data_IF_871566505027
#
_entry.id   IF_871566505027
#
_cell.length_a   1.000
_cell.length_b   1.000
_cell.length_c   1.000
_cell.angle_alpha   90.00
_cell.angle_beta   90.00
_cell.angle_gamma   90.00
#
_symmetry.space_group_name_H-M   'P 1'
#
loop_
_entity.id
_entity.type
_entity.pdbx_description
1 polymer ?
#
# COMPACT_ATOMS: atom_id res chain seq x y z
N UNK A 1 -5.15 37.62 106.44
CA UNK A 1 -4.11 37.69 105.03
C UNK A 1 -5.03 36.23 104.10
N UNK A 2 -5.57 36.95 103.26
CA UNK A 2 -5.21 35.76 102.19
C UNK A 2 -4.37 35.96 100.97
N UNK A 3 -3.99 34.87 100.47
CA UNK A 3 -2.82 35.01 99.35
C UNK A 3 -4.17 34.08 98.04
N UNK A 4 -3.71 34.90 96.83
CA UNK A 4 -4.85 35.39 95.79
C UNK A 4 -4.17 33.40 94.85
N UNK A 5 -5.74 33.48 94.31
CA UNK A 5 -5.80 32.58 93.17
C UNK A 5 -5.13 32.83 91.95
N UNK A 6 -4.34 31.30 91.57
CA UNK A 6 -3.86 31.78 90.17
C UNK A 6 -4.57 31.08 88.81
N UNK A 7 -5.71 31.76 88.25
CA UNK A 7 -6.05 30.72 87.12
C UNK A 7 -5.38 30.32 86.21
N UNK A 8 -5.65 28.61 85.79
CA UNK A 8 -5.55 28.19 84.91
C UNK A 8 -5.75 27.94 83.57
N UNK A 9 -5.68 28.88 82.84
CA UNK A 9 -6.33 28.76 81.21
C UNK A 9 -6.56 27.49 80.56
N UNK A 10 -7.87 26.87 80.49
CA UNK A 10 -8.17 25.67 79.84
C UNK A 10 -7.85 26.18 78.40
N UNK A 11 -7.67 25.53 77.55
CA UNK A 11 -7.54 25.85 76.14
C UNK A 11 -8.89 25.77 75.10
N UNK A 12 -8.87 27.04 74.92
CA UNK A 12 -10.60 27.53 74.43
C UNK A 12 -11.23 26.12 73.39
N UNK A 13 -12.06 26.26 73.61
CA UNK A 13 -13.23 24.81 72.72
C UNK A 13 -12.73 25.12 71.11
N UNK A 14 -12.15 26.20 70.92
CA UNK A 14 -12.00 26.54 69.57
C UNK A 14 -10.63 25.89 69.03
N UNK A 15 -9.42 25.83 69.78
CA UNK A 15 -8.70 24.63 69.23
C UNK A 15 -9.07 23.60 69.45
N UNK A 16 -9.43 22.54 69.99
CA UNK A 16 -9.56 21.15 69.68
C UNK A 16 -10.52 20.53 68.36
N UNK A 17 -11.41 21.89 68.06
CA UNK A 17 -12.08 21.83 66.70
C UNK A 17 -11.04 21.88 65.81
N UNK A 18 -10.67 23.07 65.62
CA UNK A 18 -9.17 23.10 64.84
C UNK A 18 -8.05 22.07 64.85
N UNK A 19 -7.79 21.65 65.56
CA UNK A 19 -6.98 20.32 65.62
C UNK A 19 -7.85 18.61 64.93
N UNK A 20 -8.53 18.31 65.59
CA UNK A 20 -9.69 18.00 65.18
C UNK A 20 -10.22 17.49 63.81
N UNK A 21 -10.19 19.13 63.45
CA UNK A 21 -10.56 19.65 61.59
C UNK A 21 -9.34 19.18 60.85
N UNK A 22 -8.24 19.58 61.57
CA UNK A 22 -6.76 19.30 60.94
C UNK A 22 -6.79 17.61 60.44
N UNK A 23 -6.54 17.45 62.08
CA UNK A 23 -6.61 15.80 61.89
C UNK A 23 -7.64 14.72 60.64
N UNK A 24 -8.99 14.97 61.08
CA UNK A 24 -10.07 14.46 59.93
C UNK A 24 -9.66 14.93 58.44
N UNK A 25 -8.99 16.14 58.36
CA UNK A 25 -8.71 16.09 56.82
C UNK A 25 -7.49 15.53 56.19
N UNK A 26 -6.47 15.02 57.30
CA UNK A 26 -4.98 14.22 57.09
C UNK A 26 -5.42 13.12 56.60
N UNK A 27 -6.18 12.12 57.68
CA UNK A 27 -6.83 11.28 57.66
C UNK A 27 -7.58 11.29 55.87
N UNK A 28 -8.65 11.85 55.53
CA UNK A 28 -9.11 11.52 54.18
C UNK A 28 -7.75 12.30 52.96
N UNK A 29 -6.87 12.95 52.92
CA UNK A 29 -5.82 12.90 52.31
C UNK A 29 -4.82 11.38 52.22
N UNK A 30 -4.52 11.06 53.55
CA UNK A 30 -3.77 9.82 53.40
C UNK A 30 -4.69 8.68 52.86
N UNK A 31 -5.95 8.48 52.63
CA UNK A 31 -7.02 7.49 52.58
C UNK A 31 -7.27 7.68 50.68
N UNK A 32 -7.39 8.47 50.12
CA UNK A 32 -7.32 9.38 49.11
C UNK A 32 -5.94 8.66 47.80
N UNK A 33 -5.07 9.21 48.77
CA UNK A 33 -3.57 8.89 48.45
C UNK A 33 -3.37 7.56 48.17
N UNK A 34 -4.18 6.68 48.70
CA UNK A 34 -3.66 5.25 48.93
C UNK A 34 -4.80 4.62 47.69
N UNK A 35 -6.21 5.26 47.73
CA UNK A 35 -6.91 4.54 46.51
C UNK A 35 -6.24 5.10 45.08
N UNK A 36 -6.11 6.25 44.84
CA UNK A 36 -5.40 6.61 43.94
C UNK A 36 -4.12 5.69 43.59
N UNK A 37 -3.49 5.20 44.31
CA UNK A 37 -2.51 4.63 43.98
C UNK A 37 -2.85 2.99 43.72
N UNK A 38 -3.71 2.27 44.62
CA UNK A 38 -4.30 1.18 44.35
C UNK A 38 -4.96 0.84 43.19
N UNK A 39 -5.62 2.35 42.51
CA UNK A 39 -6.32 1.82 41.04
C UNK A 39 -5.32 2.60 40.10
N UNK A 40 -4.52 3.21 40.04
CA UNK A 40 -3.06 3.04 39.29
C UNK A 40 -2.03 1.99 39.41
N UNK A 41 -2.19 1.20 40.38
CA UNK A 41 -1.42 -0.31 40.52
C UNK A 41 -2.31 -1.32 39.45
N UNK A 42 -3.70 -1.16 40.09
CA UNK A 42 -4.23 -2.21 39.05
C UNK A 42 -4.82 -1.74 37.82
N UNK A 43 -4.72 -0.66 37.32
CA UNK A 43 -4.07 -0.25 36.20
C UNK A 43 -3.04 -0.17 35.22
N UNK A 44 -1.76 -0.26 35.94
CA UNK A 44 -0.79 -0.58 35.32
C UNK A 44 -0.65 -2.12 35.55
N UNK A 45 -1.20 -3.12 36.42
CA UNK A 45 -1.36 -4.88 35.94
C UNK A 45 -2.12 -4.68 35.04
N UNK A 46 -3.40 -4.22 34.86
CA UNK A 46 -4.41 -4.54 33.41
C UNK A 46 -3.13 -4.03 32.13
N UNK A 47 -2.32 -3.09 32.29
CA UNK A 47 -1.70 -2.86 31.21
C UNK A 47 -0.81 -3.48 31.04
N UNK A 48 -0.25 -3.92 32.20
CA UNK A 48 1.39 -5.07 32.06
C UNK A 48 0.45 -6.82 31.36
N UNK A 49 -0.71 -7.21 32.38
CA UNK A 49 -1.38 -8.14 31.12
C UNK A 49 -1.55 -7.96 29.97
N UNK A 50 -2.04 -6.88 29.51
CA UNK A 50 -2.16 -6.59 28.41
C UNK A 50 -1.01 -6.30 27.21
N UNK A 51 0.50 -6.26 27.61
CA UNK A 51 1.60 -6.09 27.44
C UNK A 51 2.36 -7.23 27.06
N UNK A 52 1.70 -8.51 27.96
CA UNK A 52 2.24 -10.13 27.91
C UNK A 52 1.84 -10.93 26.63
N UNK A 53 0.84 -10.35 25.79
CA UNK A 53 0.78 -11.15 24.61
C UNK A 53 0.69 -10.03 23.37
N UNK A 54 1.68 -9.22 22.55
CA UNK A 54 1.86 -8.97 21.95
C UNK A 54 1.44 -10.28 20.76
N UNK A 55 0.33 -9.67 19.83
CA UNK A 55 -0.59 -10.64 19.08
C UNK A 55 0.56 -11.02 18.00
N UNK A 56 1.13 -12.00 17.88
CA UNK A 56 2.46 -12.01 16.61
C UNK A 56 2.28 -11.65 15.67
N UNK A 57 2.47 -10.83 14.92
CA UNK A 57 2.35 -10.68 13.25
C UNK A 57 2.74 -11.95 12.41
N UNK A 58 1.78 -12.25 11.79
CA UNK A 58 2.48 -13.35 10.60
C UNK A 58 3.40 -12.35 9.49
N UNK A 59 3.92 -12.46 8.80
CA UNK A 59 4.75 -11.48 7.79
C UNK A 59 4.92 -12.82 6.75
N UNK A 60 4.28 -12.31 5.85
CA UNK A 60 4.48 -12.86 4.12
C UNK A 60 5.34 -12.12 3.40
N UNK A 61 6.65 -12.73 2.90
CA UNK A 61 7.47 -12.10 1.87
C UNK A 61 7.52 -12.76 0.44
N UNK A 62 8.16 -12.18 -0.26
CA UNK A 62 8.54 -12.87 -1.67
C UNK A 62 9.35 -14.04 -1.21
N UNK A 63 9.82 -14.82 -0.49
CA UNK A 63 10.34 -16.32 -0.29
C UNK A 63 11.77 -16.19 -0.69
N UNK A 64 12.56 -14.68 -0.95
CA UNK A 64 13.78 -14.83 -1.62
C UNK A 64 14.01 -14.89 -3.25
N UNK A 65 12.20 -15.25 -3.95
CA UNK A 65 12.33 -15.18 -5.24
C UNK A 65 11.97 -13.68 -6.07
N UNK A 66 12.97 -13.67 -7.19
CA UNK A 66 13.45 -12.94 -7.88
C UNK A 66 12.89 -12.47 -9.26
N UNK A 67 11.91 -10.91 -10.19
CA UNK A 67 11.76 -11.48 -11.13
C UNK A 67 10.61 -12.04 -11.86
N UNK A 68 10.03 -12.42 -12.79
CA UNK A 68 8.75 -12.65 -13.55
C UNK A 68 7.88 -13.57 -12.43
N UNK A 69 8.59 -14.79 -12.06
CA UNK A 69 7.76 -16.32 -11.67
C UNK A 69 8.05 -15.77 -10.11
N UNK A 70 6.90 -16.59 -9.49
CA UNK A 70 6.77 -16.10 -7.98
C UNK A 70 7.59 -17.65 -7.30
N UNK A 71 8.15 -17.74 -5.98
CA UNK A 71 8.67 -18.32 -4.90
C UNK A 71 8.16 -20.16 -5.41
N UNK A 72 9.18 -21.18 -5.66
CA UNK A 72 9.21 -22.16 -5.64
C UNK A 72 9.53 -23.36 -4.11
N UNK A 73 10.18 -22.25 -3.50
CA UNK A 73 10.27 -22.73 -1.77
C UNK A 73 9.90 -21.85 -0.46
N UNK A 74 9.37 -22.47 0.28
CA UNK A 74 9.05 -21.03 1.55
C UNK A 74 10.67 -21.14 2.12
N UNK A 75 10.38 -19.48 2.78
CA UNK A 75 11.66 -19.36 3.21
C UNK A 75 11.06 -18.07 4.39
N UNK A 76 10.88 -18.63 5.46
CA UNK A 76 10.54 -18.09 7.01
C UNK A 76 11.57 -18.43 8.29
N UNK A 77 12.24 -17.07 8.72
CA UNK A 77 12.53 -17.42 9.85
C UNK A 77 11.92 -17.68 11.31
N UNK A 78 10.56 -17.47 11.39
CA UNK A 78 9.34 -17.66 11.95
C UNK A 78 8.62 -19.08 12.35
N UNK A 79 9.22 -20.43 12.82
CA UNK A 79 8.62 -21.55 13.09
C UNK A 79 7.36 -21.87 12.37
N UNK A 80 6.75 -20.71 12.78
CA UNK A 80 4.96 -21.03 12.67
C UNK A 80 4.49 -20.67 11.45
N UNK A 81 4.75 -19.84 10.70
CA UNK A 81 4.99 -19.95 8.91
C UNK A 81 4.96 -20.90 8.74
N UNK A 82 6.10 -21.77 8.67
CA UNK A 82 6.61 -22.77 8.23
C UNK A 82 5.55 -24.08 8.19
N UNK A 83 4.34 -24.13 9.61
CA UNK A 83 3.20 -25.01 9.74
C UNK A 83 1.64 -24.38 9.44
N UNK A 84 1.85 -22.74 8.90
CA UNK A 84 0.81 -22.37 8.88
C UNK A 84 0.38 -22.06 7.11
N UNK A 85 1.68 -22.56 6.47
CA UNK A 85 1.89 -22.11 5.29
C UNK A 85 2.44 -23.14 4.35
N UNK A 86 1.44 -22.94 3.32
CA UNK A 86 1.99 -24.02 2.40
C UNK A 86 2.03 -23.35 0.72
N UNK A 87 3.01 -23.80 -0.26
CA UNK A 87 3.42 -23.25 -1.30
C UNK A 87 2.88 -24.15 -2.69
N UNK A 88 1.93 -23.27 -3.50
CA UNK A 88 1.30 -23.69 -4.59
C UNK A 88 1.87 -23.02 -5.71
N UNK A 89 2.49 -23.05 -7.10
CA UNK A 89 2.11 -21.97 -8.40
C UNK A 89 2.73 -21.09 -7.65
N UNK A 90 3.96 -20.41 -6.61
CA UNK A 90 3.97 -19.28 -6.43
C UNK A 90 3.12 -18.50 -5.38
N UNK A 91 1.57 -19.55 -5.26
CA UNK A 91 1.14 -18.47 -3.77
C UNK A 91 1.31 -18.91 -2.55
N UNK A 92 1.61 -18.21 -1.44
CA UNK A 92 1.44 -18.87 -0.23
C UNK A 92 -0.23 -18.93 0.44
N UNK A 93 0.12 -19.88 0.61
CA UNK A 93 -1.48 -20.47 0.79
C UNK A 93 -1.21 -20.54 2.27
N UNK A 94 -2.30 -19.98 3.46
CA UNK A 94 -2.09 -19.38 4.53
C UNK A 94 -3.28 -20.39 4.82
N UNK A 95 -2.97 -21.05 5.67
CA UNK A 95 -4.54 -21.61 6.80
C UNK A 95 -4.35 -20.68 8.40
N UNK A 96 -5.40 -20.01 8.49
CA UNK A 96 -5.95 -19.20 10.00
C UNK A 96 -5.37 -19.52 10.60
N UNK A 97 -4.62 -19.69 11.79
CA UNK A 97 -4.36 -20.78 13.03
C UNK A 97 -5.48 -20.42 13.88
N UNK A 98 -6.33 -18.94 14.19
CA UNK A 98 -7.18 -18.96 15.13
C UNK A 98 -8.40 -18.07 14.51
N UNK A 99 -9.30 -18.31 14.88
CA UNK A 99 -10.76 -17.52 14.36
C UNK A 99 -10.55 -16.10 15.30
N UNK A 100 -11.22 -15.24 14.40
CA UNK A 100 -11.10 -13.66 15.46
C UNK A 100 -11.09 -12.72 14.48
N UNK A 101 -10.81 -11.46 14.81
CA UNK A 101 -10.70 -10.29 13.87
C UNK A 101 -9.09 -10.32 13.38
N UNK A 102 -8.74 -9.95 11.67
CA UNK A 102 -7.33 -10.08 12.05
C UNK A 102 -7.50 -8.82 10.92
N UNK A 103 -6.19 -8.04 11.37
CA UNK A 103 -5.98 -6.92 10.39
C UNK A 103 -4.58 -7.01 9.39
N UNK A 104 -5.24 -7.31 8.27
CA UNK A 104 -4.66 -7.47 7.13
C UNK A 104 -3.91 -5.90 6.57
N UNK A 105 -2.52 -6.26 6.31
CA UNK A 105 -1.91 -4.85 5.39
C UNK A 105 -1.16 -5.38 4.38
N UNK A 106 -1.34 -5.10 2.99
CA UNK A 106 -0.47 -5.60 1.76
C UNK A 106 0.14 -4.31 1.06
N UNK A 107 1.80 -4.69 1.06
CA UNK A 107 2.22 -3.65 0.08
C UNK A 107 2.60 -4.20 -1.56
N UNK A 108 2.39 -3.67 -2.58
CA UNK A 108 2.91 -3.79 -3.83
C UNK A 108 4.49 -3.80 -3.96
N UNK A 109 4.49 -4.50 -4.94
CA UNK A 109 6.29 -4.46 -5.05
C UNK A 109 6.29 -2.72 -5.89
N UNK A 110 7.60 -2.15 -6.05
CA UNK A 110 8.42 -0.90 -6.71
C UNK A 110 8.53 -1.42 -8.30
N UNK A 111 8.38 -1.10 -9.32
CA UNK A 111 8.87 -0.84 -10.29
C UNK A 111 10.65 -0.85 -10.39
N UNK A 112 11.03 -0.63 -11.35
CA UNK A 112 12.38 -0.86 -11.59
C UNK A 112 12.50 0.65 -12.51
N UNK A 113 14.21 1.68 -11.40
CA UNK A 113 14.13 2.09 -12.15
C UNK A 113 14.57 2.12 -13.48
N UNK A 114 14.57 3.75 -14.24
CA UNK A 114 14.97 3.53 -16.02
C UNK A 114 16.50 4.54 -16.12
N UNK A 115 17.15 3.92 -16.49
CA UNK A 115 18.87 4.30 -16.88
C UNK A 115 19.45 4.06 -17.60
N UNK A 116 20.03 5.49 -18.13
CA UNK A 116 20.59 6.22 -19.62
C UNK A 116 22.04 6.25 -18.94
N UNK A 117 23.16 5.48 -19.87
CA UNK A 117 24.11 5.47 -19.77
C UNK A 117 24.82 7.05 -19.69
N UNK A 118 25.56 7.18 -18.74
CA UNK A 118 26.14 8.78 -18.69
C UNK A 118 24.73 10.05 -18.57
N UNK A 119 24.13 9.14 -18.33
CA UNK A 119 22.83 9.83 -18.13
C UNK A 119 22.09 10.42 -16.28
N UNK A 120 21.00 11.04 -16.21
CA UNK A 120 20.40 11.01 -14.86
C UNK A 120 19.33 9.17 -15.04
N UNK A 121 18.83 9.11 -13.80
CA UNK A 121 18.42 8.04 -13.17
C UNK A 121 16.76 8.66 -13.58
N UNK A 122 16.12 7.76 -13.95
CA UNK A 122 14.32 7.74 -13.94
C UNK A 122 13.86 6.89 -12.69
N UNK A 123 13.58 7.59 -11.77
CA UNK A 123 12.52 6.55 -10.71
C UNK A 123 11.62 5.76 -10.95
N UNK A 124 11.41 4.28 -11.25
CA UNK A 124 10.18 4.14 -10.64
C UNK A 124 9.48 3.96 -10.11
N UNK A 125 8.05 3.71 -10.26
CA UNK A 125 7.03 4.00 -8.89
C UNK A 125 7.15 2.85 -7.61
N UNK A 126 6.67 3.62 -6.87
CA UNK A 126 6.40 2.63 -5.51
C UNK A 126 5.44 1.94 -5.78
N UNK A 127 5.12 0.94 -4.69
CA UNK A 127 4.25 -0.02 -4.52
C UNK A 127 3.22 0.84 -3.69
N UNK A 128 2.01 0.99 -3.59
CA UNK A 128 0.19 0.76 -2.77
C UNK A 128 0.80 0.17 -1.65
N UNK A 129 0.23 0.79 -0.66
CA UNK A 129 -0.01 0.07 0.77
C UNK A 129 -1.62 -0.27 0.97
N UNK A 130 -1.88 -1.10 1.21
CA UNK A 130 -3.61 -1.08 1.40
C UNK A 130 -3.84 -1.57 2.90
N UNK A 131 -4.50 -1.51 3.41
CA UNK A 131 -5.08 -2.55 5.09
C UNK A 131 -6.22 -1.98 5.46
N UNK A 132 -6.79 -3.15 6.04
CA UNK A 132 -8.10 -3.46 6.24
C UNK A 132 -8.33 -4.56 7.38
N UNK A 133 -9.56 -4.79 8.36
CA UNK A 133 -9.35 -5.55 9.03
C UNK A 133 -10.52 -6.75 8.85
N UNK A 134 -10.46 -7.89 8.93
CA UNK A 134 -11.68 -8.86 8.41
C UNK A 134 -11.90 -9.62 9.65
N UNK A 135 -12.84 -10.35 9.52
CA UNK A 135 -13.25 -11.50 10.24
C UNK A 135 -13.17 -12.90 9.86
N UNK A 136 -11.71 -13.69 10.35
CA UNK A 136 -11.37 -15.04 9.86
C UNK A 136 -11.83 -16.26 10.58
N UNK A 137 -12.25 -16.93 9.84
CA UNK A 137 -12.28 -18.46 10.88
C UNK A 137 -11.21 -19.09 11.07
N UNK A 138 -10.91 -20.10 11.94
CA UNK A 138 -9.87 -21.20 12.20
C UNK A 138 -9.96 -21.67 10.98
N UNK A 139 -8.68 -22.36 10.25
CA UNK A 139 -8.55 -23.59 9.10
C UNK A 139 -9.17 -22.59 7.92
N UNK A 140 -9.47 -21.57 7.87
CA UNK A 140 -10.27 -21.10 6.50
C UNK A 140 -8.31 -20.69 5.60
N UNK A 141 -9.00 -20.87 4.58
CA UNK A 141 -7.16 -21.12 3.39
C UNK A 141 -7.31 -19.82 2.63
N UNK A 142 -6.43 -18.86 2.95
CA UNK A 142 -6.12 -17.62 1.97
C UNK A 142 -5.10 -17.90 0.99
N UNK A 143 -5.21 -17.43 -0.16
CA UNK A 143 -4.20 -17.39 -0.97
C UNK A 143 -3.39 -16.08 -1.07
N UNK A 144 -2.32 -16.00 -1.13
CA UNK A 144 -1.49 -14.96 -0.89
C UNK A 144 -0.27 -14.92 -2.20
N UNK A 145 -0.50 -13.81 -2.74
CA UNK A 145 0.73 -13.23 -3.30
C UNK A 145 1.31 -12.18 -3.16
N UNK A 146 2.43 -12.27 -3.16
CA UNK A 146 3.60 -11.12 -2.47
C UNK A 146 4.30 -10.81 -4.04
N UNK A 147 4.07 -9.47 -4.45
CA UNK A 147 4.37 -8.89 -5.47
C UNK A 147 6.09 -8.93 -5.88
N UNK A 148 6.80 -9.03 -7.10
CA UNK A 148 8.32 -8.88 -6.92
C UNK A 148 8.70 -7.42 -7.71
N UNK A 149 9.82 -7.52 -7.48
CA UNK A 149 10.49 -5.57 -7.87
C UNK A 149 10.38 -6.13 -9.54
N UNK A 150 9.94 -4.98 -10.38
CA UNK A 150 10.18 -4.99 -11.66
C UNK A 150 11.87 -5.44 -12.12
N UNK A 151 12.62 -5.79 -12.97
CA UNK A 151 13.96 -5.45 -13.47
C UNK A 151 14.43 -4.69 -14.46
N UNK A 152 15.53 -4.63 -15.16
CA UNK A 152 16.04 -3.60 -15.77
C UNK A 152 17.60 -4.69 -16.27
N UNK A 153 17.77 -4.81 -17.69
CA UNK A 153 18.66 -5.18 -18.27
C UNK A 153 20.16 -4.64 -17.48
N UNK A 154 21.24 -5.18 -17.82
CA UNK A 154 22.34 -4.62 -17.09
C UNK A 154 23.35 -3.85 -18.06
N UNK A 155 23.59 -4.67 -19.01
CA UNK A 155 24.33 -4.68 -20.07
C UNK A 155 24.49 -2.93 -21.08
N UNK A 156 23.24 -3.29 -21.25
CA UNK A 156 22.68 -2.35 -22.65
C UNK A 156 22.83 -0.33 -21.83
N UNK A 157 23.26 0.07 -22.85
CA UNK A 157 23.17 1.99 -22.41
C UNK A 157 22.09 2.46 -22.07
N UNK A 158 21.12 2.19 -22.58
CA UNK A 158 19.29 2.50 -22.59
C UNK A 158 18.60 1.42 -21.91
N UNK A 159 18.64 1.58 -20.86
CA UNK A 159 17.55 0.67 -19.86
C UNK A 159 16.46 1.46 -19.45
N UNK A 160 15.27 0.51 -19.83
CA UNK A 160 13.74 1.02 -19.04
C UNK A 160 13.99 0.36 -18.05
N UNK A 161 12.96 0.51 -17.11
CA UNK A 161 12.45 -0.28 -15.57
C UNK A 161 11.33 -1.03 -15.80
N UNK A 162 11.02 -2.06 -16.13
CA UNK A 162 10.10 -3.39 -15.73
C UNK A 162 9.13 -2.80 -14.76
N UNK A 163 7.63 -2.92 -14.78
CA UNK A 163 6.59 -2.57 -13.69
C UNK A 163 6.84 -3.96 -12.47
N UNK A 164 6.67 -3.15 -11.30
CA UNK A 164 6.81 -3.79 -9.96
C UNK A 164 5.11 -4.68 -9.97
N UNK A 165 5.12 -6.22 -9.50
CA UNK A 165 3.97 -7.02 -9.10
C UNK A 165 3.03 -6.28 -8.33
N UNK A 166 1.98 -6.48 -8.57
CA UNK A 166 0.99 -6.40 -7.18
C UNK A 166 0.90 -7.51 -5.96
N UNK A 167 0.84 -7.13 -4.75
CA UNK A 167 0.29 -8.25 -3.88
C UNK A 167 -1.04 -8.34 -3.84
N UNK A 168 -1.71 -9.70 -3.20
CA UNK A 168 -2.96 -10.13 -3.56
C UNK A 168 -3.10 -11.27 -2.12
N UNK A 169 -3.89 -11.03 -1.64
CA UNK A 169 -4.75 -11.53 -0.39
C UNK A 169 -6.42 -12.02 -0.96
N UNK A 170 -6.58 -12.85 -1.12
CA UNK A 170 -7.74 -13.40 -1.80
C UNK A 170 -8.25 -14.64 -0.98
N UNK A 171 -9.74 -15.29 -0.99
CA UNK A 171 -9.88 -16.55 -1.03
C UNK A 171 -9.77 -17.67 -1.94
N UNK A 172 -9.37 -18.93 -1.59
CA UNK A 172 -9.63 -19.85 -2.28
C UNK A 172 -10.55 -19.68 -3.40
N UNK A 173 -11.80 -18.84 -4.07
CA UNK A 173 -12.41 -19.27 -4.77
C UNK A 173 -11.82 -18.19 -5.49
N UNK A 174 -11.12 -16.99 -5.11
CA UNK A 174 -11.04 -16.18 -5.68
C UNK A 174 -11.24 -14.99 -5.39
N UNK A 175 -11.93 -14.18 -4.66
CA UNK A 175 -12.94 -13.30 -3.98
C UNK A 175 -11.89 -12.85 -3.30
N UNK A 176 -11.60 -11.24 -3.89
CA UNK A 176 -10.32 -10.72 -3.06
C UNK A 176 -10.79 -9.68 -2.07
N UNK A 177 -9.82 -9.93 -0.72
CA UNK A 177 -9.82 -9.22 -0.04
C UNK A 177 -9.46 -8.00 0.20
N UNK A 178 -7.86 -8.08 -0.50
CA UNK A 178 -7.12 -6.94 -0.37
C UNK A 178 -6.08 -6.98 -1.42
N UNK A 179 -5.68 -6.21 -2.24
CA UNK A 179 -4.89 -6.25 -3.23
C UNK A 179 -4.33 -4.75 -3.02
N UNK A 180 -2.64 -4.41 -2.94
CA UNK A 180 -1.85 -3.54 -2.95
C UNK A 180 -0.98 -3.53 -4.48
N UNK A 181 -1.43 -2.65 -5.19
CA UNK A 181 -0.65 -2.63 -7.17
C UNK A 181 0.59 -1.98 -6.75
N UNK A 182 1.02 -2.93 -7.94
CA UNK A 182 2.90 -1.95 -7.74
C UNK A 182 3.10 -0.91 -8.64
N UNK A 183 4.06 -0.94 -8.21
CA UNK A 183 4.41 0.60 -9.00
C UNK A 183 4.54 0.44 -10.42
N UNK A 184 4.75 1.37 -11.72
CA UNK A 184 5.03 1.38 -13.00
C UNK A 184 6.96 1.63 -12.76
N UNK A 185 7.29 1.01 -14.08
CA UNK A 185 8.27 1.24 -13.99
C UNK A 185 9.22 3.25 -14.56
N UNK A 186 10.77 2.94 -14.29
CA UNK A 186 10.88 4.22 -15.02
C UNK A 186 11.07 4.26 -16.39
N UNK A 187 10.86 5.23 -17.09
CA UNK A 187 11.23 5.43 -18.67
C UNK A 187 12.73 5.53 -18.77
N UNK A 188 13.53 5.92 -20.24
CA UNK A 188 14.74 6.15 -20.10
C UNK A 188 14.67 7.90 -20.44
N UNK A 189 15.37 8.10 -19.78
CA UNK A 189 15.40 9.82 -19.77
C UNK A 189 16.35 10.41 -20.69
N UNK A 190 15.34 11.34 -21.57
CA UNK A 190 16.04 12.08 -22.98
C UNK A 190 17.87 12.14 -22.68
N UNK A 191 18.57 12.04 -23.60
CA UNK A 191 19.68 12.53 -23.45
C UNK A 191 19.99 13.73 -23.55
N UNK A 192 21.19 14.41 -22.60
CA UNK A 192 21.27 15.72 -21.94
C UNK A 192 21.53 16.27 -23.52
N UNK A 193 20.66 17.12 -23.43
CA UNK A 193 20.50 18.31 -24.60
C UNK A 193 19.29 18.72 -25.22
N UNK A 194 18.56 18.91 -24.48
CA UNK A 194 18.07 20.72 -24.53
C UNK A 194 16.99 20.71 -23.41
N UNK A 195 17.56 22.22 -22.52
CA UNK A 195 16.70 23.03 -21.80
C UNK A 195 15.85 23.46 -22.06
N UNK A 196 14.09 22.87 -21.78
CA UNK A 196 12.82 23.63 -21.90
C UNK A 196 12.91 24.24 -20.48
N UNK A 197 12.92 25.26 -20.59
CA UNK A 197 12.58 25.89 -19.06
C UNK A 197 11.00 25.81 -18.97
N UNK A 198 11.31 25.54 -17.98
CA UNK A 198 9.95 25.22 -16.98
C UNK A 198 8.89 26.43 -16.83
N UNK A 199 7.95 26.77 -17.73
CA UNK A 199 7.47 27.64 -17.15
C UNK A 199 6.23 27.20 -16.17
N UNK A 200 6.77 27.62 -14.66
CA UNK A 200 5.41 28.05 -13.79
C UNK A 200 4.12 28.98 -14.21
N UNK A 201 3.10 28.45 -14.42
CA UNK A 201 1.90 29.02 -15.05
C UNK A 201 0.99 28.39 -13.36
N UNK A 202 1.90 29.64 -12.49
CA UNK A 202 0.67 29.55 -11.08
C UNK A 202 -0.39 30.24 -11.48
N UNK A 203 -1.17 29.27 -11.21
CA UNK A 203 -3.11 29.62 -11.23
C UNK A 203 -3.01 30.07 -10.17
N UNK A 204 -3.44 31.39 -9.78
CA UNK A 204 -3.82 32.23 -8.43
C UNK A 204 -5.22 32.08 -8.58
N UNK A 205 -6.04 31.12 -7.98
CA UNK A 205 -7.40 31.17 -7.62
C UNK A 205 -7.66 32.35 -6.21
N UNK A 206 -8.52 32.85 -7.01
CA UNK A 206 -8.61 34.04 -6.36
C UNK A 206 -9.65 34.09 -5.11
N UNK A 207 -9.33 34.78 -4.09
CA UNK A 207 -10.21 34.65 -2.78
C UNK A 207 -11.08 35.35 -2.81
N UNK A 208 -12.49 34.89 -2.40
CA UNK A 208 -13.79 35.92 -1.84
C UNK A 208 -13.75 35.51 -0.73
N UNK A 209 -13.94 36.73 0.23
CA UNK A 209 -14.14 36.70 2.31
C UNK A 209 -15.75 36.04 2.52
N UNK A 210 -15.80 35.09 3.54
CA UNK A 210 -17.00 35.29 3.38
C UNK A 210 -16.84 35.26 5.40
N UNK A 211 -18.21 35.80 5.72
CA UNK A 211 -17.89 36.68 7.42
C UNK A 211 -18.50 35.84 8.20
N UNK A 212 -18.18 36.03 9.36
CA UNK A 212 -18.57 35.30 10.61
C UNK A 212 -19.61 35.47 11.15
N UNK A 213 -20.56 34.84 11.78
CA UNK A 213 -21.75 34.51 12.56
C UNK A 213 -21.85 33.61 13.51
N UNK A 214 -21.18 32.66 14.45
CA UNK A 214 -22.05 32.59 15.58
C UNK A 214 -22.84 31.36 16.20
N UNK A 215 -22.39 30.60 16.73
CA UNK A 215 -22.84 29.75 18.09
C UNK A 215 -24.15 28.43 17.85
N UNK A 216 -24.47 27.71 18.79
CA UNK A 216 -24.06 25.78 18.61
C UNK A 216 -25.48 25.67 18.83
N UNK A 217 -25.77 24.49 18.36
CA UNK A 217 -26.53 23.41 19.22
C UNK A 217 -26.30 22.13 18.88
N UNK A 218 -26.08 21.67 20.02
CA UNK A 218 -26.08 19.63 20.19
C UNK A 218 -27.34 19.58 19.78
N UNK A 219 -27.15 18.36 18.78
CA UNK A 219 -28.82 17.53 19.04
C UNK A 219 -27.82 15.98 19.34
N UNK A 220 -27.94 15.56 19.98
CA UNK A 220 -27.58 13.56 20.42
C UNK A 220 -28.60 12.95 19.72
N UNK A 221 -28.33 11.63 18.58
CA UNK A 221 -29.44 10.64 18.75
C UNK A 221 -28.66 9.86 17.80
N UNK A 222 -28.29 8.36 18.59
CA UNK A 222 -27.89 6.76 17.94
C UNK A 222 -27.24 6.74 17.37
N UNK A 223 -26.43 5.48 17.68
CA UNK A 223 -25.66 4.77 17.43
C UNK A 223 -26.50 3.92 16.50
N UNK A 224 -26.41 4.26 14.91
CA UNK A 224 -26.62 3.06 13.84
C UNK A 224 -25.29 2.57 13.54
N UNK A 225 -24.92 1.46 13.71
CA UNK A 225 -24.32 0.76 13.08
C UNK A 225 -24.25 -0.05 12.10
N UNK A 226 -24.91 0.58 11.12
CA UNK A 226 -24.84 -0.01 9.67
C UNK A 226 -23.15 -0.09 8.97
N UNK A 227 -23.28 -1.56 9.02
CA UNK A 227 -22.39 -2.38 8.35
C UNK A 227 -22.30 -1.59 7.20
N UNK A 228 -21.73 -0.63 6.28
CA UNK A 228 -21.82 -0.39 5.28
C UNK A 228 -20.29 -1.00 4.94
N UNK A 229 -20.14 -2.02 4.32
CA UNK A 229 -19.45 -2.45 3.28
C UNK A 229 -19.14 -1.45 2.36
N UNK A 230 -18.52 -0.31 2.72
CA UNK A 230 -17.65 0.96 1.74
C UNK A 230 -16.75 0.15 0.66
N UNK A 231 -17.37 -0.43 -0.93
CA UNK A 231 -16.67 -1.35 -1.11
C UNK A 231 -15.85 0.21 -2.21
N UNK A 232 -14.92 0.08 -1.99
CA UNK A 232 -13.63 0.80 -2.52
C UNK A 232 -13.32 0.46 -3.89
N UNK A 233 -14.29 0.61 -5.20
CA UNK A 233 -13.59 0.74 -6.53
C UNK A 233 -11.83 1.27 -6.83
N UNK A 234 -11.01 -0.30 -6.96
CA UNK A 234 -9.53 1.05 -7.41
C UNK A 234 -9.22 1.93 -8.34
N UNK A 235 -9.24 2.96 -7.94
CA UNK A 235 -8.23 4.23 -8.87
C UNK A 235 -6.95 4.15 -8.43
N UNK A 236 -6.50 3.23 -9.34
CA UNK A 236 -5.40 2.63 -9.89
C UNK A 236 -4.39 3.41 -11.20
N UNK A 237 -4.39 5.14 -10.45
CA UNK A 237 -2.88 5.53 -10.43
C UNK A 237 -2.31 6.66 -9.58
N UNK A 238 -1.04 6.34 -9.56
CA UNK A 238 -0.29 7.71 -8.20
C UNK A 238 -1.51 8.80 -8.38
N UNK A 239 -2.00 9.63 -7.47
CA UNK A 239 -2.36 10.80 -7.40
C UNK A 239 -1.50 11.97 -8.49
N UNK A 240 -0.08 11.64 -8.85
CA UNK A 240 0.56 12.47 -9.77
C UNK A 240 0.65 11.72 -10.92
N UNK A 241 0.12 10.90 -11.33
CA UNK A 241 -0.34 10.22 -12.48
C UNK A 241 -1.42 11.66 -13.55
N UNK A 242 -0.57 11.63 -14.60
CA UNK A 242 -1.19 12.54 -15.25
C UNK A 242 -2.07 11.77 -16.27
N UNK A 243 -4.02 12.12 -15.77
CA UNK A 243 -4.15 10.97 -16.77
C UNK A 243 -4.71 11.96 -17.91
N UNK A 244 -4.50 11.33 -19.01
CA UNK A 244 -4.73 11.89 -20.41
C UNK A 244 -6.48 11.63 -20.38
N UNK A 245 -7.18 13.26 -20.18
CA UNK A 245 -8.68 13.01 -20.19
C UNK A 245 -9.15 11.26 -20.51
N UNK A 246 -9.76 10.81 -19.33
CA UNK A 246 -10.70 9.60 -18.74
C UNK A 246 -9.42 8.30 -18.71
N UNK A 247 -9.95 7.25 -17.90
CA UNK A 247 -9.67 6.15 -17.55
C UNK A 247 -9.30 5.42 -18.95
N UNK A 248 -7.90 6.06 -19.87
CA UNK A 248 -7.80 5.42 -21.24
C UNK A 248 -7.09 3.74 -20.90
N UNK A 249 -6.43 4.21 -20.26
CA UNK A 249 -4.79 3.18 -20.24
C UNK A 249 -4.77 2.78 -19.14
N UNK A 250 -5.22 2.64 -17.96
CA UNK A 250 -5.54 1.49 -16.92
C UNK A 250 -7.28 0.82 -17.23
N UNK A 251 -6.60 -0.47 -16.39
CA UNK A 251 -7.92 -1.05 -16.12
C UNK A 251 -8.73 -0.76 -15.73
N UNK A 252 -10.42 -1.56 -15.69
CA UNK A 252 -11.30 -1.05 -14.78
C UNK A 252 -11.65 -2.46 -14.44
N UNK A 253 -12.58 -2.61 -13.35
CA UNK A 253 -12.75 -4.25 -12.92
C UNK A 253 -12.31 -5.29 -12.66
N UNK A 254 -11.04 -5.49 -12.37
CA UNK A 254 -10.09 -6.19 -12.90
C UNK A 254 -9.34 -6.86 -14.27
N UNK A 255 -9.80 -5.61 -15.39
CA UNK A 255 -9.39 -6.31 -16.57
C UNK A 255 -7.85 -6.17 -17.02
N UNK A 256 -7.14 -5.96 -16.37
CA UNK A 256 -5.79 -5.53 -16.66
C UNK A 256 -5.51 -4.19 -17.49
N UNK A 257 -4.33 -3.87 -18.10
CA UNK A 257 -3.58 -2.05 -18.23
C UNK A 257 -3.77 -2.39 -19.55
N UNK A 258 -3.88 -0.85 -20.64
CA UNK A 258 -3.55 -0.90 -21.94
C UNK A 258 -2.43 -0.05 -22.02
N UNK A 259 -2.34 0.00 -23.24
CA UNK A 259 -1.69 0.54 -23.98
C UNK A 259 -1.92 2.40 -25.01
N UNK A 260 -1.75 3.49 -24.77
CA UNK A 260 -1.68 4.46 -25.20
C UNK A 260 -0.61 4.90 -26.67
N UNK A 261 -1.16 4.91 -27.69
CA UNK A 261 0.03 5.71 -28.57
C UNK A 261 -0.42 7.12 -28.76
N UNK A 262 0.38 8.11 -28.31
CA UNK A 262 0.08 9.48 -27.77
C UNK A 262 0.49 10.22 -29.31
N UNK A 263 1.40 9.48 -30.48
CA UNK A 263 1.38 9.98 -31.83
C UNK A 263 -0.11 9.95 -32.69
N UNK A 264 -0.61 8.89 -32.34
CA UNK A 264 -1.82 8.63 -33.02
C UNK A 264 -3.12 8.72 -32.56
N UNK A 265 -3.24 8.83 -31.16
CA UNK A 265 -4.07 8.48 -30.03
C UNK A 265 -4.60 7.81 -29.92
N UNK A 266 -4.12 6.10 -30.52
CA UNK A 266 -4.74 5.03 -30.40
C UNK A 266 -5.00 4.26 -29.46
N UNK A 267 -5.68 3.67 -28.72
CA UNK A 267 -5.80 2.88 -27.51
C UNK A 267 -5.25 1.51 -28.26
N UNK A 268 -4.57 0.74 -27.36
CA UNK A 268 -3.73 -0.50 -27.90
C UNK A 268 -4.57 -1.51 -26.52
N UNK A 269 -5.34 -2.42 -27.27
CA UNK A 269 -5.70 -3.28 -26.25
C UNK A 269 -5.30 -4.57 -26.39
N UNK A 270 -4.78 -5.40 -27.60
CA UNK A 270 -4.41 -6.26 -27.80
C UNK A 270 -2.72 -6.60 -28.46
N UNK A 271 -2.69 -7.87 -28.26
CA UNK A 271 -0.71 -8.25 -28.13
C UNK A 271 -0.85 -8.16 -30.21
N UNK A 272 -0.56 -6.67 -30.83
CA UNK A 272 -0.54 -6.98 -32.19
C UNK A 272 1.00 -7.24 -32.93
N UNK A 273 1.89 -6.36 -32.09
CA UNK A 273 3.29 -6.48 -32.81
C UNK A 273 3.41 -4.73 -33.33
N UNK A 274 2.45 -4.65 -34.29
CA UNK A 274 2.01 -3.91 -35.52
C UNK A 274 1.77 -2.37 -35.18
N UNK A 275 2.50 -1.57 -33.82
CA UNK A 275 2.01 -0.44 -33.38
C UNK A 275 3.53 0.01 -32.25
N UNK A 276 3.29 1.27 -32.28
CA UNK A 276 5.07 1.72 -32.17
C UNK A 276 4.92 1.93 -30.75
N UNK A 277 4.14 1.80 -29.10
CA UNK A 277 4.38 1.55 -28.42
C UNK A 277 5.09 0.16 -27.73
N UNK A 278 6.39 0.43 -27.44
CA UNK A 278 7.04 -1.02 -27.24
C UNK A 278 7.43 -1.25 -25.42
N UNK A 279 6.14 -1.22 -24.99
CA UNK A 279 6.32 -1.71 -23.46
C UNK A 279 4.75 -3.22 -23.39
N UNK A 280 4.57 -3.18 -22.14
CA UNK A 280 4.23 -4.11 -21.57
C UNK A 280 3.52 -3.06 -20.60
N UNK A 281 1.70 -3.14 -20.57
CA UNK A 281 0.85 -3.06 -19.04
C UNK A 281 0.81 -3.83 -18.01
N UNK A 282 0.36 -3.65 -17.31
CA UNK A 282 0.25 -4.61 -15.91
C UNK A 282 -0.62 -5.47 -16.19
N UNK A 283 -0.88 -6.50 -15.55
CA UNK A 283 -2.34 -7.52 -15.24
C UNK A 283 -2.75 -7.27 -13.39
N UNK A 284 -4.02 -7.72 -14.33
CA UNK A 284 -5.17 -7.30 -13.40
C UNK A 284 -5.44 -8.54 -12.24
N UNK A 285 -6.43 -8.41 -11.89
CA UNK A 285 -7.35 -9.93 -11.43
C UNK A 285 -7.55 -10.65 -12.28
N UNK A 286 -8.56 -10.31 -13.05
CA UNK A 286 -8.92 -11.20 -14.01
C UNK A 286 -8.36 -11.31 -15.49
N UNK A 287 -8.28 -9.89 -15.72
CA UNK A 287 -7.23 -9.80 -17.25
C UNK A 287 -6.34 -9.66 -17.50
N UNK A 288 -5.66 -9.92 -18.27
CA UNK A 288 -3.69 -9.69 -18.73
C UNK A 288 -3.89 -8.24 -19.21
N UNK A 289 -2.73 -7.52 -18.95
CA UNK A 289 -2.42 -6.32 -19.28
C UNK A 289 -2.29 -6.38 -20.86
N UNK A 290 -2.32 -5.63 -21.86
CA UNK A 290 -1.95 -5.42 -22.96
C UNK A 290 -0.06 -5.19 -23.03
N UNK A 291 0.09 -5.44 -24.53
CA UNK A 291 1.83 -5.41 -24.70
C UNK A 291 1.65 -5.18 -25.96
N UNK A 292 3.58 -4.80 -26.27
CA UNK A 292 3.73 -5.34 -27.94
C UNK A 292 3.87 -6.76 -28.57
N UNK A 293 4.27 -7.28 -28.13
CA UNK A 293 4.66 -8.56 -28.51
C UNK A 293 3.19 -9.76 -27.41
N UNK A 294 3.11 -10.82 -27.62
CA UNK A 294 2.68 -11.83 -26.99
C UNK A 294 3.56 -11.95 -25.59
N UNK A 295 2.86 -12.03 -24.30
CA UNK A 295 3.66 -12.32 -23.06
C UNK A 295 4.04 -11.02 -22.49
N UNK A 296 4.31 -9.73 -23.34
CA UNK A 296 5.10 -8.41 -22.84
C UNK A 296 3.77 -7.80 -21.43
N UNK A 297 2.99 -8.24 -21.52
CA UNK A 297 1.84 -7.44 -20.87
C UNK A 297 1.79 -8.60 -19.16
N UNK A 298 2.02 -7.66 -18.34
CA UNK A 298 2.05 -8.99 -17.17
C UNK A 298 0.62 -9.96 -17.24
N UNK A 299 0.64 -11.33 -16.80
CA UNK A 299 -0.51 -11.70 -16.46
C UNK A 299 -0.85 -11.68 -15.29
N UNK A 300 -2.66 -12.15 -15.37
CA UNK A 300 -3.56 -11.78 -14.21
C UNK A 300 -3.19 -12.76 -13.19
N UNK A 301 -3.96 -12.24 -11.60
CA UNK A 301 -3.83 -13.21 -10.54
C UNK A 301 -5.06 -14.38 -10.85
N UNK A 302 -5.61 -14.29 -11.75
CA UNK A 302 -6.58 -15.70 -12.32
C UNK A 302 -5.28 -16.69 -13.02
N UNK A 303 -4.50 -15.72 -13.95
CA UNK A 303 -3.46 -16.52 -14.56
C UNK A 303 -2.36 -16.79 -14.34
N UNK A 304 -2.39 -16.69 -12.72
CA UNK A 304 -0.96 -17.17 -11.87
C UNK A 304 0.03 -15.92 -11.44
N UNK A 305 -0.49 -14.47 -12.23
CA UNK A 305 0.22 -13.21 -11.79
C UNK A 305 1.76 -13.57 -12.58
N UNK A 306 2.03 -14.20 -13.53
CA UNK A 306 3.36 -13.74 -13.93
C UNK A 306 3.49 -12.88 -14.25
N UNK A 307 5.08 -12.24 -14.10
CA UNK A 307 5.21 -10.60 -14.65
C UNK A 307 5.38 -10.86 -16.56
N UNK A 308 5.24 -9.47 -16.92
CA UNK A 308 5.38 -9.63 -18.52
C UNK A 308 7.23 -10.20 -19.26
N UNK A 309 7.37 -10.51 -20.07
CA UNK A 309 8.38 -11.09 -20.30
C UNK A 309 8.26 -10.68 -22.34
N UNK A 310 9.68 -9.41 -22.17
CA UNK A 310 9.94 -9.14 -23.64
C UNK A 310 10.53 -10.26 -24.03
N UNK A 311 9.69 -10.80 -25.28
CA UNK A 311 10.42 -11.64 -25.85
C UNK A 311 11.35 -11.41 -27.12
N UNK A 312 12.23 -12.04 -28.23
CA UNK A 312 13.29 -11.24 -28.76
C UNK A 312 12.89 -10.63 -30.26
N UNK A 313 11.68 -10.49 -30.40
CA UNK A 313 11.46 -9.73 -32.00
C UNK A 313 12.15 -8.13 -31.37
N UNK A 314 12.63 -7.85 -30.28
CA UNK A 314 12.85 -6.53 -30.07
C UNK A 314 14.48 -6.44 -30.65
N UNK A 315 15.30 -7.73 -30.59
CA UNK A 315 16.19 -8.03 -31.49
C UNK A 315 16.73 -6.97 -32.95
N UNK A 316 15.06 -6.92 -33.96
CA UNK A 316 15.64 -6.23 -35.07
C UNK A 316 15.40 -5.02 -34.69
N UNK A 317 15.70 -3.97 -34.00
CA UNK A 317 15.56 -2.94 -33.46
C UNK A 317 16.93 -2.31 -32.49
N UNK A 318 17.49 -1.54 -33.36
CA UNK A 318 19.36 -1.32 -32.80
C UNK A 318 19.11 -0.23 -31.55
N UNK A 319 18.23 -0.09 -30.60
CA UNK A 319 18.10 0.91 -30.05
C UNK A 319 17.45 0.64 -28.40
N UNK A 320 17.80 -0.49 -27.65
CA UNK A 320 17.33 -0.44 -26.24
C UNK A 320 17.31 -1.69 -25.56
N UNK A 321 17.88 -1.78 -24.26
CA UNK A 321 17.84 -3.16 -23.63
C UNK A 321 16.28 -3.31 -23.00
N UNK A 322 15.78 -4.43 -22.34
CA UNK A 322 14.78 -5.08 -22.12
C UNK A 322 14.68 -4.75 -19.98
N UNK A 323 13.19 -4.62 -19.95
CA UNK A 323 13.31 -5.15 -18.68
C UNK A 323 11.80 -6.10 -18.32
N UNK A 324 11.96 -6.65 -17.30
CA UNK A 324 11.36 -7.91 -17.21
C UNK A 324 10.29 -7.42 -15.79
N UNK A 325 9.15 -7.47 -16.44
CA UNK A 325 8.05 -7.19 -14.84
C UNK A 325 8.56 -8.01 -13.70
N UNK A 326 7.75 -7.64 -13.00
CA UNK A 326 7.55 -8.29 -11.46
C UNK A 326 6.60 -9.48 -11.27
N UNK A 327 6.85 -10.24 -10.69
CA UNK A 327 5.66 -10.95 -10.00
C UNK A 327 4.15 -10.48 -9.57
N UNK A 328 3.35 -10.66 -9.62
CA UNK A 328 2.33 -10.39 -9.04
C UNK A 328 2.01 -9.49 -10.73
N UNK A 329 1.98 -9.45 -11.85
CA UNK A 329 1.30 -8.74 -12.84
C UNK A 329 2.03 -7.45 -13.42
N UNK A 330 3.40 -7.41 -12.93
CA UNK A 330 4.07 -6.40 -13.40
C UNK A 330 4.42 -6.51 -14.83
N UNK A 331 5.04 -4.96 -15.82
CA UNK A 331 4.18 -5.24 -17.26
C UNK A 331 5.78 -5.42 -17.57
N UNK A 332 6.05 -5.93 -18.93
CA UNK A 332 7.40 -6.04 -19.50
C UNK A 332 7.72 -4.22 -20.05
N UNK A 333 9.25 -3.88 -20.15
CA UNK A 333 9.70 -2.83 -20.48
C UNK A 333 10.67 -2.94 -21.83
N UNK A 334 10.47 -1.93 -22.61
CA UNK A 334 11.49 -2.13 -23.82
C UNK A 334 11.93 -0.62 -24.20
N UNK A 335 11.41 0.03 -25.31
CA UNK A 335 11.95 1.69 -25.24
C UNK A 335 11.28 2.17 -24.16
N UNK A 336 10.05 1.58 -23.81
CA UNK A 336 9.33 2.43 -22.90
C UNK A 336 8.68 1.35 -21.58
N UNK A 337 8.90 1.80 -20.25
CA UNK A 337 8.53 1.08 -18.95
C UNK A 337 7.38 0.73 -19.14
N UNK A 338 7.23 -0.88 -17.92
CA UNK A 338 6.20 -1.29 -17.88
C UNK A 338 5.19 -1.05 -16.59
N UNK A 339 4.16 -1.33 -17.10
CA UNK A 339 2.77 -0.70 -16.01
C UNK A 339 3.49 -1.90 -15.01
N UNK A 340 2.56 -1.08 -14.20
CA UNK A 340 2.99 -2.03 -12.55
C UNK A 340 1.45 -2.94 -12.49
N UNK A 341 1.67 -4.41 -11.78
CA UNK A 341 0.29 -5.14 -11.47
C UNK A 341 -1.01 -5.12 -11.12
N UNK A 342 -1.83 -5.19 -10.84
CA UNK A 342 -3.00 -4.44 -9.17
C UNK A 342 -4.14 -5.66 -9.23
N UNK A 343 -5.17 -4.68 -9.04
CA UNK A 343 -6.92 -4.85 -9.36
C UNK A 343 -6.79 -5.06 -10.48
N UNK A 344 -6.51 -3.85 -11.23
CA UNK A 344 -6.66 -3.47 -12.54
C UNK A 344 -5.58 -3.18 -13.28
N UNK A 345 -4.36 -3.70 -12.65
CA UNK A 345 -3.40 -3.27 -13.72
C UNK A 345 -3.41 -1.64 -13.79
N UNK A 346 -1.67 -1.47 -14.06
CA UNK A 346 -1.13 -0.09 -14.73
C UNK A 346 -1.28 0.02 -16.19
N UNK A 347 -2.04 1.09 -16.55
CA UNK A 347 -1.63 1.64 -17.94
C UNK A 347 0.18 2.19 -18.54
N UNK A 348 0.05 2.10 -19.69
CA UNK A 348 0.99 3.20 -19.86
C UNK A 348 0.73 3.97 -21.37
N UNK A 349 1.34 5.41 -21.28
CA UNK A 349 0.87 5.97 -22.51
C UNK A 349 2.41 6.87 -23.20
N UNK A 350 2.65 6.77 -24.35
CA UNK A 350 3.46 7.40 -24.86
C UNK A 350 3.79 7.21 -26.07
N UNK A 351 5.17 7.43 -27.21
CA UNK A 351 5.67 7.00 -28.03
C UNK A 351 6.88 6.98 -28.48
N UNK A 352 6.85 6.20 -29.76
CA UNK A 352 8.38 6.08 -30.19
C UNK A 352 8.76 5.66 -31.47
N UNK A 353 9.74 6.59 -32.06
CA UNK A 353 10.36 6.41 -33.65
C UNK A 353 10.32 8.00 -34.45
N UNK A 354 8.85 8.17 -33.93
CA UNK A 354 8.28 8.84 -35.07
C UNK A 354 7.77 10.45 -34.45
N UNK A 355 7.55 10.45 -33.04
CA UNK A 355 7.10 11.71 -32.39
C UNK A 355 7.89 12.68 -32.95
N UNK A 356 7.26 14.02 -32.83
CA UNK A 356 7.91 15.15 -32.75
C UNK A 356 9.14 15.21 -31.03
N UNK A 357 9.88 16.30 -31.87
CA UNK A 357 11.57 16.49 -30.71
C UNK A 357 10.99 16.57 -29.41
N UNK A 358 11.09 16.17 -28.45
CA UNK A 358 10.82 16.27 -26.84
C UNK A 358 9.58 14.98 -26.26
N UNK A 359 8.86 14.43 -27.48
CA UNK A 359 8.08 13.46 -27.38
C UNK A 359 8.65 12.11 -26.90
N UNK A 360 9.74 12.04 -26.96
CA UNK A 360 10.42 11.07 -27.27
C UNK A 360 10.41 9.64 -25.55
N UNK A 361 9.15 10.34 -24.61
CA UNK A 361 9.38 9.30 -23.55
C UNK A 361 7.79 8.56 -23.15
N UNK A 362 7.67 7.50 -22.34
CA UNK A 362 6.23 7.30 -22.32
C UNK A 362 6.29 7.41 -20.67
N UNK A 363 5.48 7.43 -20.26
CA UNK A 363 4.79 7.32 -18.62
C UNK A 363 4.26 5.82 -18.29
N UNK A 364 4.40 5.07 -17.39
CA UNK A 364 3.64 3.78 -16.86
C UNK A 364 3.33 4.28 -15.65
N UNK A 365 2.24 3.58 -15.50
CA UNK A 365 1.32 3.80 -14.30
C UNK A 365 1.33 2.66 -13.29
N UNK A 366 1.20 2.90 -11.96
CA UNK A 366 1.28 2.19 -10.98
C UNK A 366 -0.46 1.03 -11.10
N UNK A 367 -0.05 -0.26 -10.72
CA UNK A 367 -1.58 -1.20 -10.66
C UNK A 367 -2.38 -0.31 -9.55
N UNK A 368 -3.72 -0.89 -9.95
CA UNK A 368 -4.84 -0.15 -8.90
C UNK A 368 -5.00 -1.26 -7.53
N UNK A 369 -5.69 -0.70 -6.60
CA UNK A 369 -5.42 -1.22 -4.98
C UNK A 369 -6.79 -2.08 -5.03
N UNK A 370 -7.07 -2.55 -4.20
CA UNK A 370 -8.62 -3.31 -3.82
C UNK A 370 -8.60 -3.47 -2.04
N UNK A 371 -9.44 -3.30 -1.72
CA UNK A 371 -10.04 -3.52 -0.54
C UNK A 371 -11.39 -3.74 0.11
N UNK A 372 -12.08 -4.64 0.87
CA UNK A 372 -13.07 -4.94 1.21
C UNK A 372 -13.40 -5.52 2.85
N UNK A 373 -11.83 -4.93 3.52
CA UNK A 373 -11.78 -5.13 4.85
C UNK A 373 -13.14 -3.87 5.74
N UNK A 374 -13.26 -4.11 6.76
CA UNK A 374 -13.62 -3.00 7.72
C UNK A 374 -12.27 -1.97 7.62
N UNK A 375 -13.18 -0.60 7.77
CA UNK A 375 -11.90 0.33 8.28
C UNK A 375 -10.72 0.44 7.02
N UNK A 376 -11.24 0.51 5.64
CA UNK A 376 -10.19 0.27 4.73
C UNK A 376 -9.41 1.52 4.52
N UNK A 377 -8.17 1.21 4.76
CA UNK A 377 -6.96 2.34 4.60
C UNK A 377 -6.28 2.01 3.29
N UNK A 378 -5.91 3.24 2.48
CA UNK A 378 -5.06 3.12 1.48
C UNK A 378 -4.21 4.29 1.13
N UNK A 379 -2.94 4.04 0.73
CA UNK A 379 -1.58 5.01 0.24
C UNK A 379 -1.05 4.43 -0.66
N UNK A 380 -1.05 5.65 -1.94
CA UNK A 380 -0.42 4.76 -3.32
C UNK A 380 1.15 5.26 -2.63
N UNK A 381 2.19 4.83 -4.10
CA UNK A 381 3.35 4.68 -3.95
C UNK A 381 4.15 5.09 -2.54
N UNK A 382 3.65 4.15 -1.79
CA UNK A 382 4.57 4.16 -0.40
C UNK A 382 5.57 3.50 0.18
N UNK A 383 5.79 1.66 -0.90
CA UNK A 383 6.87 0.85 -0.61
C UNK A 383 7.46 0.60 -1.70
N UNK A 384 8.95 0.47 -1.32
CA UNK A 384 10.24 0.57 -2.30
C UNK A 384 10.84 -0.98 -2.06
N UNK A 385 10.65 -1.74 -2.81
CA UNK A 385 11.01 -3.06 -3.03
C UNK A 385 10.45 -4.16 -3.28
N UNK A 386 10.42 -5.66 -3.17
CA UNK A 386 9.43 -6.47 -3.17
C UNK A 386 8.42 -5.89 -2.13
N UNK A 387 7.08 -6.57 -2.47
CA UNK A 387 6.40 -6.58 -1.45
C UNK A 387 5.86 -7.25 -0.55
N UNK A 388 4.73 -6.98 0.37
CA UNK A 388 4.97 -7.96 1.78
C UNK A 388 3.13 -7.64 2.26
N UNK A 389 3.17 -8.88 3.31
CA UNK A 389 1.56 -8.93 3.29
C UNK A 389 2.42 -9.41 5.13
N UNK A 390 1.39 -8.18 5.90
CA UNK A 390 1.35 -8.46 7.68
C UNK A 390 -0.33 -8.91 8.01
N UNK A 391 -0.29 -9.72 8.75
CA UNK A 391 -1.11 -10.46 9.39
C UNK A 391 -1.46 -10.06 10.75
N UNK A 392 -2.29 -9.22 11.31
CA UNK A 392 -2.55 -9.21 13.11
C UNK A 392 -3.52 -9.74 13.19
N UNK A 393 -3.43 -10.88 14.25
CA UNK A 393 -4.86 -11.22 15.21
C UNK A 393 -5.03 -9.66 16.19
N UNK A 394 -6.23 -8.52 16.07
CA UNK A 394 -6.35 -7.99 16.72
C UNK A 394 -7.44 -8.70 18.09
N UNK A 395 -8.16 -9.25 17.88
CA UNK A 395 -9.23 -10.60 18.45
C UNK A 395 -9.51 -11.30 18.61
N UNK A 396 -9.13 -12.27 19.45
CA UNK A 396 -9.65 -13.59 19.09
C UNK A 396 -11.45 -13.60 19.55
N UNK A 397 -11.59 -14.98 18.94
CA UNK A 397 -13.26 -15.05 19.03
C UNK A 397 -13.37 -16.25 20.49
#
# INVERSE_FOLDING_TARGET
>A
MYPTSKTRSRPSARGRRITGALLLSLVCLCTTGVVIYAIKKLAENEISKKTKSSPSVRTFTNNEAQGRLGPTSLKYEDPRMLSEVSLKEGFQIWNVPQSGLWKLEARGASGADGLLKGGKRMRGGWGALVSGAFLLKKDEKLRILVGQEGSRDFLHPQRPGGGGGGTFVVKMDGTPLLIAGGGGGGGIPPPAGTTSQLVFVVLLKSKAPMTPSVLPLIVLYLIDFTLSAFQTEGNGGRDSDRLPKGDKVSGHAGSGGKLLDTSTDRLIKDHSGGHKVIAGAGGGLKGRGGGYGPHWGGRSLAEGGAGGEPTPKYTDHTHGAHGVGGFGGGGAAGLLPGGGGGYSGGGFSGCWLQCDPGHEAGTAEGGSSFNAGMQPEGKANTHKGHGVVYAKLLSAD
#
